data_IF_706498203356
#
_entry.id   IF_706498203356
#
_cell.length_a   1.000
_cell.length_b   1.000
_cell.length_c   1.000
_cell.angle_alpha   90.00
_cell.angle_beta   90.00
_cell.angle_gamma   90.00
#
_symmetry.space_group_name_H-M   'P 1'
#
loop_
_entity.id
_entity.type
_entity.pdbx_description
1 polymer ?
#
# COMPACT_ATOMS: atom_id res chain seq x y z
N UNK A 1 -7.45 -20.36 18.25
CA UNK A 1 -5.88 -20.46 18.39
C UNK A 1 -5.28 -18.93 17.24
N UNK A 2 -4.67 -17.97 17.56
CA UNK A 2 -4.24 -17.05 16.58
C UNK A 2 -3.22 -17.53 15.66
N UNK A 3 -3.15 -17.51 14.58
CA UNK A 3 -2.25 -18.04 13.81
C UNK A 3 -1.15 -16.92 13.67
N UNK A 4 0.33 -17.91 13.71
CA UNK A 4 1.41 -16.90 13.54
C UNK A 4 1.77 -16.34 12.51
N UNK A 5 1.98 -15.18 12.43
CA UNK A 5 2.10 -14.14 11.03
C UNK A 5 3.13 -15.17 10.09
N UNK A 6 4.35 -15.58 10.76
CA UNK A 6 4.80 -16.92 9.84
C UNK A 6 3.87 -18.14 8.78
N UNK A 7 2.40 -18.44 9.78
CA UNK A 7 1.86 -19.59 9.08
C UNK A 7 1.20 -18.82 7.94
N UNK A 8 0.57 -17.53 8.07
CA UNK A 8 -0.01 -16.61 6.85
C UNK A 8 0.46 -16.34 5.45
N UNK A 9 2.00 -15.95 5.92
CA UNK A 9 3.26 -15.59 5.11
C UNK A 9 4.11 -16.58 4.23
N UNK A 10 3.69 -17.63 4.25
CA UNK A 10 4.60 -18.78 3.55
C UNK A 10 4.60 -18.34 1.82
N UNK A 11 6.05 -18.21 1.62
CA UNK A 11 6.15 -18.07 -0.34
C UNK A 11 4.98 -18.84 -1.44
N UNK A 12 4.83 -19.44 -0.91
CA UNK A 12 3.42 -20.50 -1.72
C UNK A 12 2.49 -19.73 -1.62
N UNK A 13 1.99 -18.75 -0.73
CA UNK A 13 0.93 -17.66 -1.17
C UNK A 13 0.54 -16.71 -2.23
N UNK A 14 1.83 -16.34 -3.16
CA UNK A 14 1.87 -15.95 -4.53
C UNK A 14 1.42 -16.84 -5.42
N UNK A 15 1.66 -17.97 -5.04
CA UNK A 15 0.84 -19.73 -6.08
C UNK A 15 -0.44 -19.57 -5.70
N UNK A 16 -0.98 -19.26 -4.81
CA UNK A 16 -2.24 -19.71 -4.11
C UNK A 16 -3.23 -19.00 -4.62
N UNK A 17 -3.95 -19.03 -5.96
CA UNK A 17 -4.90 -18.24 -6.34
C UNK A 17 -6.53 -18.44 -5.55
N UNK A 18 -6.66 -19.32 -4.47
CA UNK A 18 -7.48 -19.26 -3.71
C UNK A 18 -7.49 -18.14 -2.62
N UNK A 19 -6.64 -18.88 -1.89
CA UNK A 19 -5.68 -17.61 -0.71
C UNK A 19 -5.65 -15.99 -1.35
N UNK A 20 -5.08 -15.59 -2.36
CA UNK A 20 -5.38 -14.44 -2.85
C UNK A 20 -6.58 -13.67 -3.37
N UNK A 21 -7.77 -14.77 -3.77
CA UNK A 21 -9.15 -14.35 -3.76
C UNK A 21 -9.81 -14.12 -2.44
N UNK A 22 -9.26 -14.97 -1.38
CA UNK A 22 -9.99 -14.47 0.17
C UNK A 22 -9.24 -13.39 0.93
N UNK A 23 -8.29 -13.25 0.27
CA UNK A 23 -7.24 -12.21 0.77
C UNK A 23 -8.51 -10.59 0.35
N UNK A 24 -8.90 -10.55 -0.83
CA UNK A 24 -8.42 -9.61 -1.39
C UNK A 24 -10.16 -9.25 -1.50
N UNK A 25 -11.38 -10.70 -0.76
CA UNK A 25 -12.65 -10.22 -0.42
C UNK A 25 -12.40 -9.72 0.54
N UNK A 26 -11.70 -10.35 2.07
CA UNK A 26 -11.49 -9.19 3.12
C UNK A 26 -10.78 -8.20 2.98
N UNK A 27 -9.96 -8.05 1.78
CA UNK A 27 -9.87 -6.19 1.83
C UNK A 27 -11.09 -5.12 1.09
N UNK A 28 -11.54 -6.40 0.47
CA UNK A 28 -13.31 -5.61 0.14
C UNK A 28 -14.22 -5.46 1.00
N UNK A 29 -14.11 -6.50 1.71
CA UNK A 29 -15.26 -6.47 3.11
C UNK A 29 -14.41 -4.84 4.00
N UNK A 30 -13.68 -4.83 4.39
CA UNK A 30 -13.26 -3.67 5.18
C UNK A 30 -14.22 -2.35 4.69
N UNK A 31 -14.50 -1.62 5.66
CA UNK A 31 -15.26 -0.27 5.64
C UNK A 31 -14.86 0.87 4.81
N UNK A 32 -15.51 1.53 4.13
CA UNK A 32 -15.40 2.22 3.05
C UNK A 32 -14.61 3.68 3.85
N UNK A 33 -13.22 4.05 3.32
CA UNK A 33 -12.94 4.81 3.85
C UNK A 33 -12.57 6.26 3.36
N UNK A 34 -13.77 7.30 3.96
CA UNK A 34 -13.78 8.30 2.96
C UNK A 34 -13.11 9.52 4.09
N UNK A 35 -12.26 10.18 3.33
CA UNK A 35 -12.09 11.37 4.46
C UNK A 35 -12.45 13.04 3.93
N UNK A 36 -12.80 12.96 3.12
CA UNK A 36 -13.59 14.15 2.35
C UNK A 36 -15.04 13.59 2.11
N UNK A 37 -16.18 15.00 2.38
CA UNK A 37 -17.07 14.63 2.34
C UNK A 37 -17.34 15.49 0.97
N UNK A 38 -16.92 16.50 0.32
CA UNK A 38 -16.83 16.48 -1.34
C UNK A 38 -16.36 15.54 -2.33
N UNK A 39 -17.46 16.12 -3.44
CA UNK A 39 -17.43 15.36 -4.73
C UNK A 39 -15.95 15.44 -5.35
N UNK A 40 -15.33 14.15 -5.35
CA UNK A 40 -14.18 14.12 -6.07
C UNK A 40 -14.29 13.63 -7.68
N UNK A 41 -13.80 14.28 -8.10
CA UNK A 41 -14.07 14.04 -10.02
C UNK A 41 -12.94 13.32 -10.51
N UNK A 42 -11.75 13.01 -9.89
CA UNK A 42 -10.60 12.92 -10.40
C UNK A 42 -10.21 11.56 -9.24
N UNK A 43 -9.83 10.12 -10.19
CA UNK A 43 -9.60 9.00 -9.93
C UNK A 43 -7.76 8.48 -10.28
N UNK A 44 -7.41 7.77 -9.22
CA UNK A 44 -5.95 7.57 -9.37
C UNK A 44 -6.57 6.04 -9.26
N UNK A 45 -5.29 5.51 -9.54
CA UNK A 45 -4.82 3.83 -8.97
C UNK A 45 -3.42 3.34 -8.46
N UNK A 46 -3.29 2.41 -7.37
CA UNK A 46 -1.86 2.34 -6.84
C UNK A 46 -1.50 0.98 -6.97
N UNK A 47 -0.96 0.48 -7.20
CA UNK A 47 -0.55 -0.96 -7.03
C UNK A 47 0.12 -1.36 -5.25
N UNK A 48 -0.37 -2.52 -5.01
CA UNK A 48 0.09 -3.10 -3.70
C UNK A 48 0.61 -4.51 -4.02
N UNK A 49 2.15 -3.91 -4.06
CA UNK A 49 3.03 -5.37 -4.86
C UNK A 49 3.35 -5.98 -4.21
N UNK A 50 3.21 -7.15 -3.92
CA UNK A 50 4.22 -8.25 -3.21
C UNK A 50 5.25 -8.88 -4.28
N UNK A 51 6.43 -9.12 -3.30
CA UNK A 51 7.49 -9.74 -3.90
C UNK A 51 8.16 -10.45 -3.15
N UNK A 52 8.60 -11.87 -3.87
CA UNK A 52 9.53 -12.25 -3.07
C UNK A 52 10.88 -12.27 -2.86
N UNK A 53 11.54 -11.80 -1.36
CA UNK A 53 12.55 -11.73 -1.37
C UNK A 53 13.22 -12.48 -0.48
N UNK A 54 14.76 -12.93 -0.51
CA UNK A 54 15.54 -13.68 0.69
C UNK A 54 14.19 -14.80 0.98
N UNK A 55 13.11 -15.92 0.40
CA UNK A 55 12.30 -16.27 1.07
C UNK A 55 11.42 -15.68 1.49
N UNK A 56 11.10 -14.59 1.93
CA UNK A 56 10.65 -13.52 2.69
C UNK A 56 9.07 -12.65 1.70
N UNK A 57 7.67 -12.83 2.11
CA UNK A 57 7.31 -12.31 1.07
C UNK A 57 7.41 -10.50 1.97
N UNK A 58 7.68 -9.51 0.88
CA UNK A 58 7.39 -7.99 1.08
C UNK A 58 7.02 -7.46 0.37
N UNK A 59 6.78 -6.06 0.74
CA UNK A 59 5.76 -4.90 -0.01
C UNK A 59 7.01 -4.69 -0.85
N UNK A 60 6.55 -3.83 -2.04
CA UNK A 60 7.54 -2.86 -2.74
C UNK A 60 6.61 -1.50 -3.04
N UNK A 61 7.64 -0.57 -1.95
CA UNK A 61 7.50 1.03 -2.00
C UNK A 61 8.09 1.92 -3.07
N UNK A 62 7.67 2.92 -3.27
CA UNK A 62 9.08 4.15 -3.98
C UNK A 62 8.70 4.53 -3.38
N UNK A 63 10.16 5.63 -3.16
CA UNK A 63 10.27 7.30 -2.81
C UNK A 63 9.97 7.81 -3.70
N UNK A 64 9.11 8.87 -3.89
CA UNK A 64 9.16 9.89 -4.39
C UNK A 64 9.97 10.92 -4.87
N UNK A 65 10.57 11.43 -5.99
CA UNK A 65 11.92 11.95 -6.41
C UNK A 65 11.46 13.77 -5.99
N UNK A 66 12.63 14.16 -5.34
CA UNK A 66 12.68 15.48 -4.97
C UNK A 66 12.72 16.54 -6.14
N UNK A 67 12.13 16.17 -7.24
CA UNK A 67 12.07 17.18 -8.21
C UNK A 67 10.53 17.40 -8.37
N UNK A 68 9.32 16.54 -8.09
CA UNK A 68 8.36 16.69 -8.21
C UNK A 68 7.91 17.92 -7.51
N UNK A 69 6.91 18.42 -7.97
CA UNK A 69 6.20 19.57 -7.24
C UNK A 69 5.39 19.13 -6.08
N UNK A 70 4.72 18.49 -6.53
CA UNK A 70 3.64 17.25 -4.93
C UNK A 70 4.65 16.10 -4.78
N UNK A 71 4.01 16.13 -3.17
CA UNK A 71 4.34 14.97 -2.67
C UNK A 71 5.98 14.38 -2.43
N UNK A 72 6.80 15.25 -3.19
CA UNK A 72 8.23 14.84 -3.21
C UNK A 72 8.31 14.36 -1.79
N UNK A 73 9.99 13.67 -1.70
CA UNK A 73 10.41 12.58 -0.44
C UNK A 73 9.78 11.83 0.25
N UNK A 74 8.06 11.53 -0.04
CA UNK A 74 7.41 10.86 0.28
C UNK A 74 6.93 9.43 0.08
N UNK A 75 7.10 8.50 0.94
CA UNK A 75 7.06 6.97 0.41
C UNK A 75 5.96 6.79 0.11
N UNK A 76 5.28 5.63 -1.33
CA UNK A 76 4.07 5.38 -1.98
C UNK A 76 4.02 4.31 -2.12
N UNK A 77 2.55 3.41 -2.41
CA UNK A 77 3.04 2.47 -3.81
C UNK A 77 2.93 3.18 -5.17
N UNK A 78 3.40 2.47 -6.07
CA UNK A 78 3.58 2.61 -7.04
C UNK A 78 2.00 3.01 -8.13
N UNK A 79 2.47 4.30 -8.54
CA UNK A 79 0.67 4.68 -9.02
C UNK A 79 0.56 5.95 -9.55
N UNK A 80 -0.50 6.31 -10.01
CA UNK A 80 -0.75 7.43 -10.39
C UNK A 80 -2.15 7.74 -10.94
N UNK A 81 -2.65 8.65 -11.73
CA UNK A 81 -3.97 9.06 -12.34
C UNK A 81 -4.39 7.89 -13.33
N UNK A 82 -5.75 7.61 -13.37
CA UNK A 82 -5.59 6.86 -14.47
C UNK A 82 -5.94 8.10 -15.51
N UNK A 83 -5.64 7.40 -16.73
CA UNK A 83 -5.59 8.08 -17.48
C UNK A 83 -6.91 7.53 -18.52
N UNK A 84 -7.55 8.34 -19.70
CA UNK A 84 -8.30 7.75 -20.62
C UNK A 84 -8.02 6.54 -21.17
N UNK A 85 -6.82 6.55 -21.48
CA UNK A 85 -6.17 5.23 -21.70
C UNK A 85 -6.29 3.65 -20.98
N UNK A 86 -6.51 3.96 -20.18
CA UNK A 86 -6.31 3.12 -18.95
C UNK A 86 -7.97 2.51 -19.13
N UNK A 87 -8.06 1.12 -19.07
CA UNK A 87 -9.64 0.33 -19.64
C UNK A 87 -9.91 -0.42 -18.46
N UNK A 88 -9.52 -0.06 -17.26
CA UNK A 88 -9.34 -0.25 -16.11
C UNK A 88 -8.91 0.12 -14.96
N UNK A 89 -8.96 0.30 -13.62
CA UNK A 89 -8.24 0.71 -12.33
C UNK A 89 -6.90 -0.44 -12.36
N UNK A 90 -7.01 -1.35 -12.75
CA UNK A 90 -5.73 -2.52 -12.67
C UNK A 90 -4.75 -2.10 -13.93
N UNK A 91 -5.69 -2.23 -14.90
CA UNK A 91 -4.38 -1.47 -15.99
C UNK A 91 -3.98 -0.24 -15.46
N UNK A 92 -3.78 0.93 -15.33
CA UNK A 92 -3.86 1.95 -14.91
C UNK A 92 -2.79 1.65 -13.43
N UNK A 93 -2.86 0.78 -12.82
CA UNK A 93 -1.81 0.68 -11.38
C UNK A 93 -0.87 -0.13 -12.43
N UNK A 94 -0.62 -1.51 -13.07
CA UNK A 94 0.01 -1.91 -13.68
C UNK A 94 0.92 -1.46 -15.06
N UNK A 95 0.68 -0.35 -15.63
CA UNK A 95 1.11 0.67 -15.87
C UNK A 95 2.03 1.70 -15.60
N UNK A 96 1.61 2.19 -14.62
CA UNK A 96 2.18 3.20 -13.40
C UNK A 96 3.53 2.84 -12.91
N UNK A 97 2.82 1.08 -12.40
CA UNK A 97 3.98 0.16 -12.08
C UNK A 97 5.71 -0.05 -12.82
N UNK A 98 5.08 -0.38 -13.99
CA UNK A 98 5.99 -0.09 -15.18
C UNK A 98 6.44 0.69 -15.22
N UNK A 99 6.08 2.20 -15.49
CA UNK A 99 6.94 3.35 -15.98
C UNK A 99 7.69 3.71 -14.67
N UNK A 100 6.92 3.80 -13.26
CA UNK A 100 7.93 4.24 -12.21
C UNK A 100 9.33 3.00 -12.04
N UNK A 101 9.04 1.93 -11.86
CA UNK A 101 10.01 0.79 -11.44
C UNK A 101 10.82 0.27 -12.73
N UNK A 102 10.36 0.35 -13.70
CA UNK A 102 10.72 -0.26 -15.18
C UNK A 102 10.68 -1.76 -15.43
N UNK A 103 10.12 -2.27 -14.22
CA UNK A 103 9.25 -3.87 -14.20
C UNK A 103 8.19 -3.44 -15.04
N UNK A 104 8.66 -4.73 -16.32
CA UNK A 104 7.88 -5.10 -17.37
C UNK A 104 6.50 -5.56 -16.48
N UNK A 105 4.91 -5.02 -16.77
CA UNK A 105 3.87 -5.51 -16.25
C UNK A 105 3.46 -6.74 -16.64
N UNK A 106 4.20 -7.34 -17.10
CA UNK A 106 4.21 -8.65 -17.79
C UNK A 106 4.63 -9.81 -16.51
N UNK A 107 4.98 -9.20 -15.72
CA UNK A 107 5.56 -9.68 -14.20
C UNK A 107 4.50 -9.42 -13.08
N UNK A 108 3.84 -8.82 -13.52
CA UNK A 108 2.59 -8.54 -12.61
C UNK A 108 1.42 -9.12 -12.81
N UNK A 109 1.06 -10.30 -11.36
CA UNK A 109 -0.04 -11.12 -11.67
C UNK A 109 -0.90 -10.05 -10.50
N UNK A 110 -2.27 -9.70 -10.95
CA UNK A 110 -2.89 -9.05 -10.35
C UNK A 110 -3.94 -9.97 -9.68
N UNK A 111 -4.08 -10.15 -8.64
CA UNK A 111 -5.04 -10.70 -7.40
C UNK A 111 -6.47 -9.77 -7.52
N UNK A 112 -6.56 -8.89 -7.40
CA UNK A 112 -7.90 -7.82 -7.25
C UNK A 112 -7.91 -6.31 -6.94
N UNK A 113 -9.16 -5.44 -5.91
CA UNK A 113 -8.94 -4.83 -6.36
C UNK A 113 -9.61 -4.45 -4.40
N UNK A 114 -9.49 -3.32 -4.05
CA UNK A 114 -9.93 -2.91 -2.65
C UNK A 114 -11.09 -1.99 -2.90
N UNK A 115 -11.72 -1.58 -2.10
CA UNK A 115 -12.74 -0.37 -2.09
C UNK A 115 -11.84 0.93 -2.18
N UNK A 116 -12.03 1.87 -3.01
CA UNK A 116 -11.65 3.55 -3.59
C UNK A 116 -11.19 3.99 -2.01
N UNK A 117 -10.66 4.72 -1.68
CA UNK A 117 -10.43 5.61 -0.50
C UNK A 117 -10.02 6.90 -0.95
N UNK A 118 -10.81 7.82 -0.50
CA UNK A 118 -11.10 9.00 -0.63
C UNK A 118 -10.59 9.97 0.68
N UNK A 119 -9.43 10.66 -0.14
CA UNK A 119 -8.17 11.07 1.05
C UNK A 119 -8.42 12.37 1.25
N UNK A 120 -8.12 13.39 1.79
CA UNK A 120 -9.07 14.91 2.77
C UNK A 120 -8.67 16.12 1.19
N UNK A 121 -7.55 15.99 0.58
CA UNK A 121 -7.33 16.25 -0.75
C UNK A 121 -6.67 15.20 -1.81
N UNK A 122 -6.93 15.77 -3.06
CA UNK A 122 -6.35 14.88 -4.05
C UNK A 122 -7.90 13.81 -4.39
N UNK A 123 -6.92 12.83 -5.78
CA UNK A 123 -8.01 11.96 -6.22
C UNK A 123 -8.90 11.11 -5.62
N UNK A 124 -9.82 10.16 -5.78
CA UNK A 124 -10.01 8.98 -5.55
C UNK A 124 -9.18 7.72 -5.66
N UNK A 125 -8.06 7.24 -4.95
CA UNK A 125 -7.65 5.88 -4.80
C UNK A 125 -8.45 4.83 -4.88
N UNK A 126 -7.98 4.40 -5.83
CA UNK A 126 -8.24 2.45 -6.34
C UNK A 126 -7.45 1.54 -5.86
N UNK A 127 -7.07 1.52 -4.69
CA UNK A 127 -6.09 -0.10 -4.34
C UNK A 127 -6.37 -1.31 -5.23
N UNK A 128 -4.80 -2.03 -6.17
CA UNK A 128 -5.12 -3.14 -6.55
C UNK A 128 -3.76 -4.26 -5.59
N UNK A 129 -4.60 -5.21 -5.67
CA UNK A 129 -3.38 -6.22 -4.72
C UNK A 129 -2.50 -7.00 -5.81
N UNK A 130 -1.44 -6.89 -5.98
CA UNK A 130 -0.78 -8.33 -7.13
C UNK A 130 0.33 -8.40 -6.09
N UNK A 131 1.21 -9.28 -7.17
CA UNK A 131 2.39 -9.87 -6.48
C UNK A 131 3.53 -9.95 -8.25
N UNK A 132 5.20 -9.73 -8.17
CA UNK A 132 5.43 -9.69 -9.14
C UNK A 132 6.27 -11.06 -9.14
N UNK A 133 6.31 -11.78 -10.20
CA UNK A 133 6.40 -12.88 -10.71
C UNK A 133 8.31 -12.48 -10.98
N UNK A 134 8.73 -13.74 -10.03
CA UNK A 134 10.41 -13.72 -10.56
C UNK A 134 11.11 -12.26 -10.40
N UNK A 135 10.63 -11.53 -9.23
CA UNK A 135 11.16 -10.64 -8.32
C UNK A 135 12.57 -10.01 -8.37
N UNK A 136 13.71 -9.71 -8.58
CA UNK A 136 14.68 -9.16 -8.06
C UNK A 136 14.74 -7.56 -8.40
N UNK A 137 16.03 -7.56 -7.49
CA UNK A 137 15.99 -5.76 -6.83
C UNK A 137 17.21 -5.54 -8.74
N UNK A 138 17.68 -5.98 -9.06
CA UNK A 138 18.84 -6.00 -10.24
C UNK A 138 17.73 -5.62 -10.99
N UNK A 139 16.74 -5.59 -11.66
CA UNK A 139 15.81 -5.56 -12.52
C UNK A 139 15.02 -4.52 -12.80
N UNK A 140 15.35 -3.93 -11.16
CA UNK A 140 14.59 -1.97 -11.22
C UNK A 140 15.60 -1.22 -12.40
N UNK A 141 14.38 -0.64 -13.23
CA UNK A 141 15.00 0.66 -14.04
C UNK A 141 14.25 1.47 -13.31
N UNK A 142 14.50 2.45 -12.13
CA UNK A 142 13.12 3.86 -11.85
C UNK A 142 13.32 4.88 -12.92
N UNK A 143 12.31 5.67 -12.95
CA UNK A 143 12.40 6.86 -13.70
C UNK A 143 13.12 7.72 -13.29
N UNK A 144 14.26 8.36 -12.94
CA UNK A 144 14.51 9.06 -11.87
C UNK A 144 14.02 10.54 -12.03
N UNK A 145 13.00 10.75 -12.45
CA UNK A 145 12.30 11.86 -12.72
C UNK A 145 11.07 12.18 -11.50
N UNK A 146 10.63 10.55 -11.62
CA UNK A 146 9.35 10.44 -10.72
C UNK A 146 9.51 9.77 -9.40
N UNK A 147 10.76 8.88 -9.09
CA UNK A 147 11.33 8.14 -8.49
C UNK A 147 12.62 8.29 -7.97
N UNK A 148 12.68 8.59 -6.39
CA UNK A 148 14.28 8.37 -6.27
C UNK A 148 14.63 7.29 -5.44
N UNK A 149 14.32 6.35 -5.50
CA UNK A 149 14.70 5.38 -4.78
C UNK A 149 13.13 3.98 -4.82
N UNK A 150 13.26 3.06 -5.32
CA UNK A 150 12.78 1.53 -5.04
C UNK A 150 12.97 1.17 -4.20
N UNK A 151 12.19 0.19 -2.98
CA UNK A 151 12.92 -0.45 -1.94
C UNK A 151 11.82 -1.46 -1.28
N UNK A 152 12.22 -2.50 -0.64
CA UNK A 152 11.26 -3.67 -0.41
C UNK A 152 11.21 -3.55 1.12
N UNK A 153 10.26 -4.27 1.61
CA UNK A 153 9.60 -3.98 2.95
C UNK A 153 9.26 -5.72 3.76
N UNK A 154 10.03 -6.16 4.04
CA UNK A 154 9.12 -7.62 4.72
C UNK A 154 7.71 -7.41 5.46
N UNK A 155 7.22 -8.12 5.36
CA UNK A 155 5.24 -8.18 5.80
C UNK A 155 5.68 -8.35 7.14
N UNK A 156 6.75 -9.20 7.86
CA UNK A 156 6.69 -9.65 9.31
C UNK A 156 7.35 -8.47 9.73
N UNK A 157 8.22 -7.57 9.28
CA UNK A 157 8.68 -6.12 9.88
C UNK A 157 7.84 -5.08 9.81
N UNK A 158 6.84 -4.60 8.43
CA UNK A 158 6.17 -3.55 8.59
C UNK A 158 5.04 -3.58 9.56
N UNK A 159 4.36 -5.33 9.94
CA UNK A 159 3.38 -5.84 10.40
C UNK A 159 3.68 -5.80 12.16
N UNK A 160 5.24 -5.65 12.59
CA UNK A 160 5.63 -5.61 13.44
C UNK A 160 5.23 -4.43 14.64
N UNK A 161 4.30 -4.33 15.93
CA UNK A 161 4.18 -3.50 16.93
C UNK A 161 5.49 -2.23 16.97
N UNK A 162 6.13 -2.87 17.17
CA UNK A 162 7.56 -1.99 17.28
C UNK A 162 8.04 -0.91 16.53
N UNK A 163 7.38 -1.44 15.23
CA UNK A 163 7.81 -0.63 13.94
C UNK A 163 6.72 0.57 13.51
N UNK A 164 5.47 0.46 14.22
CA UNK A 164 4.45 0.65 14.46
C UNK A 164 4.46 1.73 15.20
N UNK A 165 3.72 3.38 14.43
CA UNK A 165 3.87 4.55 15.30
C UNK A 165 2.20 5.07 14.77
N UNK A 166 1.98 6.34 15.60
CA UNK A 166 1.26 7.23 15.19
C UNK A 166 1.36 8.49 14.93
N UNK A 167 0.76 9.30 14.17
CA UNK A 167 0.79 10.64 13.99
C UNK A 167 -0.77 11.49 14.50
N UNK A 168 -0.60 11.95 15.35
CA UNK A 168 -2.03 12.89 15.14
C UNK A 168 -1.65 14.45 14.69
N UNK A 169 -2.84 14.71 14.23
CA UNK A 169 -3.07 15.95 13.33
C UNK A 169 -4.29 16.80 14.27
N UNK A 170 -3.99 18.18 13.82
CA UNK A 170 -4.57 19.26 14.91
C UNK A 170 -5.86 19.27 14.29
N UNK A 171 -6.22 18.40 13.41
CA UNK A 171 -7.95 18.42 13.04
C UNK A 171 -8.32 16.63 13.52
N UNK A 172 -7.71 16.64 14.67
CA UNK A 172 -8.36 15.38 15.45
C UNK A 172 -8.56 14.38 14.98
N UNK A 173 -7.51 13.64 13.94
CA UNK A 173 -7.21 12.65 13.42
C UNK A 173 -6.07 12.27 13.93
N UNK A 174 -6.04 10.88 13.95
CA UNK A 174 -4.71 9.77 14.44
C UNK A 174 -4.70 8.76 12.85
N UNK A 175 -3.27 8.72 12.54
CA UNK A 175 -2.89 7.96 11.18
C UNK A 175 -2.09 7.39 11.93
N UNK A 176 -1.83 5.73 11.25
CA UNK A 176 -0.61 5.19 11.22
C UNK A 176 0.81 5.42 10.79
N UNK A 177 1.65 5.61 11.50
CA UNK A 177 3.19 5.74 10.53
C UNK A 177 4.27 4.28 10.67
N UNK A 178 4.79 3.51 9.62
CA UNK A 178 5.68 2.10 9.85
C UNK A 178 6.86 3.40 9.72
N UNK A 179 7.91 3.17 10.80
CA UNK A 179 9.21 3.27 10.66
C UNK A 179 10.14 1.90 9.88
N UNK A 180 10.80 2.10 8.81
CA UNK A 180 12.02 1.17 8.35
C UNK A 180 12.84 1.92 7.88
N UNK A 181 13.77 1.66 9.48
CA UNK A 181 15.41 2.35 8.79
C UNK A 181 14.75 3.82 8.94
N UNK A 182 15.31 4.24 7.83
CA UNK A 182 15.60 5.31 7.55
C UNK A 182 14.43 6.48 6.26
N UNK A 183 13.80 5.07 6.08
CA UNK A 183 12.69 4.98 5.12
C UNK A 183 10.97 5.17 6.49
N UNK A 184 9.96 6.16 6.41
CA UNK A 184 8.96 6.21 6.82
C UNK A 184 7.84 6.10 6.32
N UNK A 185 6.62 5.23 6.25
CA UNK A 185 5.37 5.23 5.48
C UNK A 185 4.45 5.74 6.62
N UNK A 186 3.64 6.72 5.80
CA UNK A 186 2.97 7.79 6.59
C UNK A 186 2.10 8.23 5.75
N UNK A 187 0.73 8.83 6.09
CA UNK A 187 -0.42 9.24 5.16
C UNK A 187 -1.16 8.36 4.90
N UNK A 188 -1.55 8.33 3.36
CA UNK A 188 -2.71 7.55 3.11
C UNK A 188 -1.83 6.73 2.37
N UNK A 189 -0.66 6.09 2.30
CA UNK A 189 0.45 4.82 1.86
C UNK A 189 -0.01 4.10 3.07
N UNK A 190 0.57 4.47 3.96
CA UNK A 190 -0.10 3.87 5.58
C UNK A 190 -1.08 3.41 6.20
N UNK A 191 -2.78 4.37 5.93
CA UNK A 191 -3.54 4.05 5.69
C UNK A 191 -3.79 2.88 4.80
N UNK A 192 -3.56 2.52 3.48
CA UNK A 192 -3.60 1.38 2.61
C UNK A 192 -2.61 0.43 3.26
N UNK A 193 -1.83 0.85 3.59
CA UNK A 193 -0.93 -0.77 4.02
C UNK A 193 -1.68 -0.87 5.21
N UNK A 194 -1.99 -0.56 6.26
CA UNK A 194 -2.76 -1.01 7.37
C UNK A 194 -4.28 -1.85 7.39
N UNK A 195 -4.47 -1.40 6.24
CA UNK A 195 -5.92 -1.82 6.03
C UNK A 195 -5.86 -3.20 4.88
N UNK A 196 -4.53 -3.48 4.11
CA UNK A 196 -4.31 -4.22 3.58
C UNK A 196 -3.67 -5.74 4.88
N UNK A 197 -2.53 -4.96 5.29
CA UNK A 197 -2.24 -6.47 6.28
C UNK A 197 -3.67 -6.79 7.34
N UNK A 198 -4.90 -6.08 7.75
CA UNK A 198 -5.82 -6.77 8.39
C UNK A 198 -6.18 -7.40 7.38
N UNK A 199 -6.29 -7.35 6.02
CA UNK A 199 -7.20 -8.20 5.33
C UNK A 199 -5.87 -9.46 5.18
N UNK A 200 -4.81 -9.12 5.08
CA UNK A 200 -3.62 -10.38 4.51
C UNK A 200 -3.47 -10.91 6.28
N UNK A 201 -3.22 -10.90 7.39
CA UNK A 201 -3.03 -11.03 8.32
C UNK A 201 -4.08 -10.95 9.11
N UNK A 202 -5.34 -12.02 9.19
CA UNK A 202 -6.58 -11.97 9.48
C UNK A 202 -5.96 -12.66 11.33
N UNK A 203 -6.22 -11.90 12.73
CA UNK A 203 -5.68 -12.34 14.16
C UNK A 203 -4.21 -12.22 14.32
N UNK A 204 -3.71 -12.32 13.21
CA UNK A 204 -2.07 -12.03 13.52
C UNK A 204 -1.72 -10.73 13.76
N UNK A 205 -2.34 -9.23 12.80
CA UNK A 205 -1.70 -8.20 13.03
C UNK A 205 -2.91 -7.59 13.84
N UNK A 206 -2.10 -6.91 14.59
CA UNK A 206 -2.82 -6.09 15.81
C UNK A 206 -3.84 -4.61 15.13
N UNK A 207 -5.29 -5.31 14.50
CA UNK A 207 -6.04 -3.88 14.01
C UNK A 207 -6.26 -2.97 15.01
N UNK A 208 -6.19 -2.84 16.29
CA UNK A 208 -6.44 -1.72 17.32
C UNK A 208 -5.48 -0.58 17.33
N UNK A 209 -5.46 0.19 16.54
CA UNK A 209 -4.67 1.16 16.03
C UNK A 209 -5.49 2.44 16.66
N UNK A 210 -5.46 3.51 17.43
CA UNK A 210 -6.43 4.36 17.39
C UNK A 210 -5.86 5.16 16.59
N UNK A 211 -5.65 5.18 15.01
CA UNK A 211 -5.37 6.55 13.81
C UNK A 211 -6.39 6.66 13.46
N UNK A 212 -7.78 6.07 13.73
CA UNK A 212 -8.75 6.75 13.20
C UNK A 212 -10.18 7.37 13.83
N UNK A 213 -9.57 7.14 15.29
CA UNK A 213 -10.56 7.61 16.01
C UNK A 213 -10.04 9.26 16.29
N UNK A 214 -11.56 9.97 16.45
CA UNK A 214 -11.22 11.43 16.79
C UNK A 214 -10.53 11.58 18.38
N UNK A 215 -9.23 12.66 17.78
CA UNK A 215 -8.69 13.27 18.85
C UNK A 215 -9.87 14.13 20.12
N UNK A 216 -9.74 13.26 21.58
CA UNK A 216 -10.10 14.31 21.98
C UNK A 216 -9.17 15.35 22.97
N UNK A 217 -8.69 16.44 22.74
CA UNK A 217 -8.08 16.61 23.63
C UNK A 217 -8.18 16.93 25.06
N UNK A 218 -7.13 16.20 25.95
CA UNK A 218 -7.15 16.43 26.95
C UNK A 218 -7.60 17.78 27.79
N UNK A 219 -7.80 18.19 28.19
CA UNK A 219 -8.05 19.82 28.84
C UNK A 219 -7.19 19.41 29.96
N UNK A 220 -5.78 20.06 30.49
CA UNK A 220 -5.30 20.26 31.35
C UNK A 220 -5.41 21.66 32.02
#
# INVERSE_FOLDING_TARGET
MLKKTSELLHPELLANVVQQAEIVSRFQALPNLRLNKKPVKKEASILIPLCLVDDRINLLYTLRSSKLRNHRGQVSFPGGMKDSRDLSYESCAVREFEEETGVSKNFVQVWGRGKPIIPYAGPSITPIVGHIVDFSMDKLRPNSDEVAKVFTVPIETISCNHNRKHTQFRSNYTMPVFQNGDDTVWGITAIITHLFLVALLPGAYNARLPFIKKYEAKLT
#
